data_IF_596364424369
#
_entry.id   IF_596364424369
#
_cell.length_a   1.000
_cell.length_b   1.000
_cell.length_c   1.000
_cell.angle_alpha   90.00
_cell.angle_beta   90.00
_cell.angle_gamma   90.00
#
_symmetry.space_group_name_H-M   'P 1'
#
loop_
_entity.id
_entity.type
_entity.pdbx_description
1 polymer ?
#
# COMPACT_ATOMS: atom_id res chain seq x y z
N UNK A 1 -2.13 -7.38 -6.06
CA UNK A 1 -2.14 -7.80 -4.33
C UNK A 1 -3.32 -7.10 -3.99
N UNK A 2 -3.84 -7.90 -3.24
CA UNK A 2 -5.13 -7.66 -2.54
C UNK A 2 -5.31 -8.33 -1.08
N UNK A 3 -5.65 -8.01 -0.43
CA UNK A 3 -5.55 -8.16 1.10
C UNK A 3 -7.20 -8.27 1.82
N UNK A 4 -7.59 -9.36 2.77
CA UNK A 4 -8.74 -9.41 3.38
C UNK A 4 -8.46 -8.99 4.78
N UNK A 5 -9.67 -8.25 5.71
CA UNK A 5 -9.28 -8.41 6.88
C UNK A 5 -10.43 -9.45 7.36
N UNK A 6 -9.64 -10.62 8.68
CA UNK A 6 -10.37 -11.52 8.48
C UNK A 6 -10.57 -11.16 10.54
N UNK A 7 -11.97 -11.05 10.69
CA UNK A 7 -12.32 -11.04 12.32
C UNK A 7 -12.20 -12.81 13.25
N UNK A 8 -12.05 -12.79 14.03
CA UNK A 8 -12.40 -13.67 14.66
C UNK A 8 -13.38 -13.72 16.00
N UNK A 9 -14.63 -14.43 15.61
CA UNK A 9 -15.81 -14.09 16.62
C UNK A 9 -15.90 -15.46 16.93
N UNK A 10 -15.87 -15.72 18.27
CA UNK A 10 -17.10 -17.12 18.81
C UNK A 10 -16.18 -18.41 17.78
N UNK A 11 -14.87 -18.55 17.58
CA UNK A 11 -13.78 -19.40 17.13
C UNK A 11 -14.03 -20.03 15.51
N UNK A 12 -15.33 -18.69 15.11
CA UNK A 12 -15.21 -18.53 13.75
C UNK A 12 -14.40 -17.30 13.27
N UNK A 13 -13.92 -17.32 11.63
CA UNK A 13 -13.34 -16.61 10.74
C UNK A 13 -14.59 -15.81 10.24
N UNK A 14 -14.96 -14.96 10.13
CA UNK A 14 -15.84 -14.05 9.60
C UNK A 14 -14.84 -12.89 8.87
N UNK A 15 -15.64 -12.84 7.37
CA UNK A 15 -14.51 -12.11 6.78
C UNK A 15 -15.44 -10.68 6.68
N UNK A 16 -14.92 -9.43 7.01
CA UNK A 16 -15.09 -8.11 6.77
C UNK A 16 -15.22 -7.65 5.19
N UNK A 17 -16.09 -6.98 5.07
CA UNK A 17 -16.27 -6.41 3.86
C UNK A 17 -15.92 -4.46 3.95
N UNK A 18 -15.49 -4.24 2.85
CA UNK A 18 -14.68 -2.89 3.13
C UNK A 18 -16.25 -1.83 2.38
N UNK A 19 -15.96 -0.69 2.51
CA UNK A 19 -17.00 0.39 2.30
C UNK A 19 -17.27 0.04 0.59
N UNK A 20 -16.53 -0.52 -0.17
CA UNK A 20 -16.97 -0.46 -1.58
C UNK A 20 -18.51 -2.20 -1.77
N UNK A 21 -18.33 -2.84 -0.39
CA UNK A 21 -19.14 -4.03 0.04
C UNK A 21 -18.17 -5.29 -0.51
N UNK A 22 -16.84 -5.12 -1.13
CA UNK A 22 -15.74 -5.80 -1.62
C UNK A 22 -14.97 -6.54 -0.08
N UNK A 23 -14.89 -7.86 -0.23
CA UNK A 23 -14.19 -8.80 0.86
C UNK A 23 -12.72 -8.50 0.71
N UNK A 24 -12.26 -7.94 0.00
CA UNK A 24 -10.96 -7.86 -0.31
C UNK A 24 -10.97 -6.23 -0.80
N UNK A 25 -9.82 -6.09 -0.39
CA UNK A 25 -9.15 -4.66 -0.38
C UNK A 25 -7.82 -4.16 -1.27
N UNK A 26 -7.73 -4.07 -2.31
CA UNK A 26 -6.44 -4.21 -3.01
C UNK A 26 -5.77 -3.02 -2.22
N UNK A 27 -4.15 -3.35 -2.14
CA UNK A 27 -3.19 -2.40 -1.39
C UNK A 27 -2.40 -1.41 -1.92
N UNK A 28 -3.55 -0.64 -1.99
CA UNK A 28 -3.31 0.54 -3.39
C UNK A 28 -3.22 2.17 -2.63
N UNK A 29 -2.00 2.91 -2.67
CA UNK A 29 -2.69 4.24 -2.55
C UNK A 29 -2.72 5.03 -3.34
N UNK A 30 -3.09 6.39 -3.53
CA UNK A 30 -2.93 7.11 -4.67
C UNK A 30 -2.95 8.50 -3.68
N UNK A 31 -1.93 9.25 -4.03
CA UNK A 31 -1.90 11.03 -3.39
C UNK A 31 -2.48 11.75 -4.11
N UNK A 32 -3.21 12.69 -3.90
CA UNK A 32 -3.44 13.74 -4.41
C UNK A 32 -3.29 14.66 -3.52
N UNK A 33 -2.61 16.05 -4.37
CA UNK A 33 -2.69 17.58 -3.61
C UNK A 33 -3.05 17.87 -2.06
N UNK A 34 -4.36 17.37 -2.17
CA UNK A 34 -4.96 17.21 -0.34
C UNK A 34 -5.58 15.82 0.38
N UNK A 35 -5.45 15.14 -0.33
CA UNK A 35 -6.28 13.82 -0.14
C UNK A 35 -5.55 12.46 -0.61
N UNK A 36 -5.26 11.81 0.73
CA UNK A 36 -4.92 10.19 -0.23
C UNK A 36 -6.24 9.52 -0.08
N UNK A 37 -6.62 8.77 -1.41
CA UNK A 37 -6.98 7.69 -1.62
C UNK A 37 -6.83 6.51 -1.78
N UNK A 38 -7.35 5.49 -0.91
CA UNK A 38 -6.99 4.14 -0.59
C UNK A 38 -8.30 2.97 -1.14
N UNK A 39 -7.38 2.00 -1.92
CA UNK A 39 -8.11 0.77 -2.11
C UNK A 39 -8.53 0.92 -3.58
N UNK A 40 -10.15 0.45 -3.74
CA UNK A 40 -10.35 0.53 -5.02
C UNK A 40 -10.55 1.53 -5.76
N UNK A 41 -10.68 2.84 -4.91
CA UNK A 41 -11.19 3.98 -5.68
C UNK A 41 -9.09 4.60 -6.12
N UNK A 42 -8.75 4.09 -5.11
CA UNK A 42 -7.09 4.32 -5.79
C UNK A 42 -6.85 3.49 -6.68
N UNK A 43 -7.08 2.38 -7.20
CA UNK A 43 -6.44 1.23 -7.54
C UNK A 43 -7.25 2.02 -9.38
N UNK A 44 -8.33 2.51 -9.58
CA UNK A 44 -9.18 3.04 -10.23
C UNK A 44 -8.29 4.20 -11.06
N UNK A 45 -8.24 5.15 -9.73
CA UNK A 45 -7.74 6.49 -10.38
C UNK A 45 -5.92 6.68 -11.17
N UNK A 46 -5.45 5.31 -11.00
CA UNK A 46 -4.11 4.84 -11.27
C UNK A 46 -3.93 5.06 -12.69
N UNK A 47 -4.89 5.02 -13.51
CA UNK A 47 -4.67 5.66 -15.04
C UNK A 47 -4.53 6.46 -15.19
N UNK A 48 -5.55 7.82 -14.13
CA UNK A 48 -4.93 9.25 -14.99
C UNK A 48 -3.94 9.54 -13.58
N UNK A 49 -3.55 8.83 -12.47
CA UNK A 49 -2.14 9.50 -11.86
C UNK A 49 -1.30 8.54 -11.50
N UNK A 50 -0.72 7.59 -12.32
CA UNK A 50 0.17 6.98 -12.20
C UNK A 50 1.51 7.36 -11.27
N UNK A 51 1.94 8.53 -11.55
CA UNK A 51 2.91 8.83 -10.85
C UNK A 51 2.71 9.08 -9.35
N UNK A 52 1.75 9.73 -8.78
CA UNK A 52 1.51 9.39 -7.30
C UNK A 52 0.60 8.34 -6.77
N UNK A 53 0.55 7.60 -7.56
CA UNK A 53 -0.08 6.06 -7.19
C UNK A 53 0.97 5.23 -6.65
N UNK A 54 0.91 4.41 -5.21
CA UNK A 54 2.66 3.91 -4.69
C UNK A 54 1.38 2.28 -4.87
N UNK A 55 2.37 1.23 -4.89
CA UNK A 55 1.63 0.18 -5.23
C UNK A 55 2.74 -1.19 -4.90
N UNK A 56 2.09 -2.42 -4.78
CA UNK A 56 3.08 -3.38 -4.75
C UNK A 56 4.31 -3.19 -3.69
N UNK A 57 3.76 -2.48 -2.37
CA UNK A 57 4.79 -1.72 -1.29
C UNK A 57 5.04 -3.26 -0.79
N UNK A 58 4.47 -4.49 -0.73
CA UNK A 58 5.04 -5.67 0.30
C UNK A 58 6.19 -6.37 -1.04
N UNK A 59 6.38 -5.66 -2.48
CA UNK A 59 7.14 -7.01 -2.95
C UNK A 59 8.50 -5.45 -2.61
N UNK A 60 8.48 -4.41 -1.69
CA UNK A 60 9.39 -3.43 -1.64
C UNK A 60 10.12 -3.85 -0.07
N UNK A 61 8.79 -3.64 0.84
CA UNK A 61 9.44 -4.30 1.96
C UNK A 61 10.69 -5.18 2.52
N UNK A 62 11.04 -4.97 2.66
CA UNK A 62 12.47 -5.65 3.15
C UNK A 62 13.60 -5.49 2.28
N UNK A 63 13.31 -4.59 1.14
CA UNK A 63 14.87 -4.57 0.33
C UNK A 63 15.62 -3.41 1.33
N UNK A 64 16.72 -3.76 1.29
CA UNK A 64 18.11 -2.98 2.02
C UNK A 64 18.17 -1.87 0.08
N UNK A 65 17.93 -0.77 0.54
CA UNK A 65 18.38 0.36 -0.62
C UNK A 65 19.83 0.24 -0.08
N UNK A 66 20.88 0.08 -0.86
CA UNK A 66 22.21 0.44 -0.45
C UNK A 66 22.43 1.97 -0.95
N UNK A 67 21.91 2.67 0.61
CA UNK A 67 22.63 4.18 0.57
C UNK A 67 24.12 4.03 0.23
N UNK A 68 24.56 4.69 -0.49
CA UNK A 68 26.23 4.63 -1.53
C UNK A 68 27.12 4.43 0.27
N UNK A 69 27.79 4.36 0.20
CA UNK A 69 29.11 4.01 1.54
C UNK A 69 29.13 5.67 2.11
N UNK A 70 28.90 6.15 3.11
CA UNK A 70 29.47 6.52 4.16
C UNK A 70 30.54 7.34 4.48
N UNK A 71 31.70 6.53 3.67
CA UNK A 71 33.16 6.18 3.67
C UNK A 71 34.07 7.24 3.08
N UNK A 72 33.27 8.80 2.82
CA UNK A 72 33.66 9.67 1.54
C UNK A 72 33.56 11.31 2.32
N UNK A 73 33.64 11.32 4.23
CA UNK A 73 33.39 12.80 4.74
C UNK A 73 33.77 12.46 5.51
N UNK A 74 35.04 11.71 5.77
CA UNK A 74 35.64 11.62 7.15
C UNK A 74 37.54 11.64 6.75
N UNK A 75 37.74 12.75 5.62
CA UNK A 75 39.04 13.22 5.40
C UNK A 75 39.03 14.86 4.90
N UNK A 76 38.90 15.40 6.39
CA UNK A 76 39.38 16.93 6.16
C UNK A 76 39.42 17.30 7.64
#
# INVERSE_FOLDING_TARGET
MSDGTIYLSDGRADVVANDAGDRVTPAVVAYTENEEVVGLAAKQSRIRNISNTVMKVKQILGRSQKCGPWTWLLNN
#
